data_IF_753237759269
#
_entry.id   IF_753237759269
#
_cell.length_a   1.000
_cell.length_b   1.000
_cell.length_c   1.000
_cell.angle_alpha   90.00
_cell.angle_beta   90.00
_cell.angle_gamma   90.00
#
_symmetry.space_group_name_H-M   'P 1'
#
loop_
_entity.id
_entity.type
_entity.pdbx_description
1 polymer ?
#
# COMPACT_ATOMS: atom_id res chain seq x y z
N UNK A 1 2.49 -6.48 -28.53
CA UNK A 1 3.85 -5.98 -28.05
C UNK A 1 3.74 -4.58 -28.81
N UNK A 2 4.01 -3.59 -28.42
CA UNK A 2 4.60 -2.14 -29.08
C UNK A 2 6.20 -1.94 -29.41
N UNK A 3 6.59 -1.44 -30.46
CA UNK A 3 8.27 -0.88 -30.11
C UNK A 3 8.62 0.10 -28.95
N UNK A 4 9.69 -0.04 -28.82
CA UNK A 4 10.22 0.84 -27.74
C UNK A 4 9.98 2.26 -27.75
N UNK A 5 10.53 2.84 -29.35
CA UNK A 5 10.74 4.46 -29.70
C UNK A 5 8.91 4.89 -30.20
N UNK A 6 7.65 4.02 -30.15
CA UNK A 6 6.91 4.29 -30.57
C UNK A 6 5.63 4.60 -29.21
N UNK A 7 6.04 3.98 -27.67
CA UNK A 7 5.58 4.11 -26.75
C UNK A 7 5.55 5.09 -26.44
N UNK A 8 4.66 5.50 -25.92
CA UNK A 8 3.76 6.83 -24.80
C UNK A 8 3.55 6.87 -23.67
N UNK A 9 3.29 7.41 -22.55
CA UNK A 9 2.68 7.45 -21.30
C UNK A 9 0.95 7.00 -21.68
N UNK A 10 0.67 6.19 -20.85
CA UNK A 10 -0.78 5.74 -20.89
C UNK A 10 -1.77 6.93 -20.90
N UNK A 11 -3.18 7.05 -21.08
CA UNK A 11 -4.40 7.83 -20.61
C UNK A 11 -3.58 9.16 -21.53
N UNK A 12 -2.98 9.24 -22.40
CA UNK A 12 -2.20 10.64 -22.65
C UNK A 12 -1.32 11.25 -22.00
N UNK A 13 -1.14 10.90 -20.41
CA UNK A 13 -0.47 11.83 -19.40
C UNK A 13 1.24 11.97 -19.92
N UNK A 14 1.42 13.30 -19.76
CA UNK A 14 2.63 13.73 -19.82
C UNK A 14 3.74 13.42 -18.36
N UNK A 15 4.63 12.88 -18.53
CA UNK A 15 5.64 12.80 -17.70
C UNK A 15 6.44 13.97 -17.63
N UNK A 16 7.26 14.23 -16.58
CA UNK A 16 8.30 15.17 -16.28
C UNK A 16 9.80 14.27 -17.20
N UNK A 17 10.66 15.12 -17.19
CA UNK A 17 11.70 14.86 -18.10
C UNK A 17 12.40 13.38 -17.53
N UNK A 18 12.51 13.62 -16.51
CA UNK A 18 12.87 12.37 -15.24
C UNK A 18 12.53 10.70 -15.00
N UNK A 19 10.97 11.56 -14.82
CA UNK A 19 9.77 10.21 -14.75
C UNK A 19 10.03 9.34 -16.32
N UNK A 20 10.07 10.36 -17.27
CA UNK A 20 10.01 9.96 -18.40
C UNK A 20 10.97 8.73 -19.08
N UNK A 21 12.16 9.44 -18.34
CA UNK A 21 13.77 8.63 -18.40
C UNK A 21 13.45 7.07 -17.64
N UNK A 22 13.16 7.38 -16.35
CA UNK A 22 13.18 5.97 -15.74
C UNK A 22 11.67 5.11 -16.02
N UNK A 23 10.79 5.81 -16.93
CA UNK A 23 9.80 4.67 -17.19
C UNK A 23 10.29 3.95 -18.62
N UNK A 24 11.54 4.56 -18.72
CA UNK A 24 11.71 3.65 -20.29
C UNK A 24 12.46 2.92 -20.00
N UNK A 25 13.50 2.82 -18.90
CA UNK A 25 15.10 2.81 -18.53
C UNK A 25 14.95 1.63 -18.51
N UNK A 26 15.93 0.49 -19.64
CA UNK A 26 15.86 -1.07 -19.95
C UNK A 26 17.22 -1.47 -19.68
N UNK A 27 18.03 -0.98 -18.85
CA UNK A 27 19.41 -1.69 -18.37
C UNK A 27 19.77 -1.55 -17.43
N UNK A 28 19.52 -0.30 -16.90
CA UNK A 28 20.10 0.28 -14.85
C UNK A 28 19.03 -0.18 -14.49
N UNK A 29 19.74 -0.11 -12.93
CA UNK A 29 18.89 0.09 -11.97
C UNK A 29 18.99 1.69 -11.68
N UNK A 30 17.71 1.84 -10.44
CA UNK A 30 17.37 3.51 -10.79
C UNK A 30 16.91 3.61 -9.51
N UNK A 31 17.51 5.04 -8.47
CA UNK A 31 17.83 5.65 -7.34
C UNK A 31 16.34 6.84 -7.87
N UNK A 32 15.37 6.79 -7.37
CA UNK A 32 14.47 8.02 -7.82
C UNK A 32 14.61 8.94 -6.45
N UNK A 33 14.69 9.67 -6.24
CA UNK A 33 14.32 10.84 -5.12
C UNK A 33 13.59 11.68 -5.87
N UNK A 34 12.26 11.61 -4.80
CA UNK A 34 10.62 12.43 -5.64
C UNK A 34 10.37 12.92 -4.35
N UNK A 35 10.04 14.41 -4.38
CA UNK A 35 8.89 15.07 -3.54
C UNK A 35 7.30 14.73 -3.18
N UNK A 36 7.00 15.07 -2.27
CA UNK A 36 5.38 14.69 -1.97
C UNK A 36 4.80 14.95 -3.34
N UNK A 37 3.86 14.89 -3.86
CA UNK A 37 3.39 15.24 -5.02
C UNK A 37 3.58 14.75 -6.68
N UNK A 38 4.64 14.34 -6.61
CA UNK A 38 5.50 14.26 -7.70
C UNK A 38 5.39 13.01 -8.83
N UNK A 39 3.99 12.43 -8.25
CA UNK A 39 3.76 11.27 -9.32
C UNK A 39 4.48 10.44 -8.98
N UNK A 40 5.50 9.65 -7.73
CA UNK A 40 6.40 8.38 -7.86
C UNK A 40 5.41 7.14 -8.43
N UNK A 41 4.21 7.14 -7.64
CA UNK A 41 3.29 5.89 -8.07
C UNK A 41 2.84 5.51 -9.46
N UNK A 42 2.80 6.89 -9.87
CA UNK A 42 1.98 7.12 -11.50
C UNK A 42 3.33 6.56 -12.04
N UNK A 43 4.27 7.51 -12.04
CA UNK A 43 6.04 6.82 -13.13
C UNK A 43 5.87 4.97 -12.50
N UNK A 44 5.79 4.74 -11.54
CA UNK A 44 6.08 3.23 -11.52
C UNK A 44 5.05 2.56 -12.09
N UNK A 45 3.83 2.91 -12.25
CA UNK A 45 2.30 2.46 -13.41
C UNK A 45 2.84 2.41 -14.55
N UNK A 46 3.57 3.89 -14.85
CA UNK A 46 3.93 3.57 -16.18
C UNK A 46 5.38 3.07 -16.90
N UNK A 47 6.02 2.59 -15.90
CA UNK A 47 7.25 1.53 -15.50
C UNK A 47 6.96 0.57 -16.45
N UNK A 48 5.89 0.18 -15.53
CA UNK A 48 5.06 -1.26 -15.51
C UNK A 48 4.40 -1.04 -17.08
N UNK A 49 3.88 -0.33 -17.26
CA UNK A 49 3.43 -0.49 -18.57
C UNK A 49 3.87 -0.63 -19.68
N UNK A 50 5.27 0.42 -19.40
CA UNK A 50 6.41 0.50 -20.74
C UNK A 50 6.73 -1.23 -20.93
N UNK A 51 7.82 -1.90 -19.76
CA UNK A 51 8.02 -2.90 -19.46
C UNK A 51 7.30 -4.26 -20.30
N UNK A 52 6.13 -3.88 -19.68
CA UNK A 52 5.33 -5.11 -20.11
C UNK A 52 4.50 -4.67 -21.25
N UNK A 53 4.16 -3.41 -21.77
CA UNK A 53 3.83 -3.95 -23.37
C UNK A 53 4.60 -3.42 -24.72
N UNK A 54 5.94 -3.46 -24.23
CA UNK A 54 7.07 -3.34 -25.26
C UNK A 54 7.82 -4.56 -25.56
N UNK A 55 7.76 -5.34 -23.89
CA UNK A 55 8.02 -7.24 -23.87
C UNK A 55 9.48 -6.94 -23.43
N UNK A 56 10.32 -5.61 -23.04
CA UNK A 56 11.20 -5.74 -22.40
C UNK A 56 11.03 -6.30 -21.04
N UNK A 57 10.13 -6.42 -19.92
CA UNK A 57 9.63 -7.57 -19.28
C UNK A 57 9.22 -9.01 -20.31
N UNK A 58 10.27 -9.82 -20.32
CA UNK A 58 9.97 -10.82 -21.47
C UNK A 58 9.09 -12.23 -21.04
N UNK A 59 8.13 -12.60 -21.59
CA UNK A 59 7.27 -13.56 -20.72
C UNK A 59 8.41 -14.64 -20.86
N UNK A 60 8.00 -15.58 -19.72
CA UNK A 60 7.30 -15.39 -18.64
C UNK A 60 7.63 -14.57 -17.31
N UNK A 61 8.24 -14.24 -17.23
CA UNK A 61 9.14 -13.25 -16.67
C UNK A 61 8.46 -12.42 -15.61
N UNK A 62 8.27 -11.79 -14.81
CA UNK A 62 7.54 -10.70 -14.27
C UNK A 62 7.72 -9.44 -13.68
N UNK A 63 6.79 -8.37 -13.20
CA UNK A 63 7.53 -7.28 -12.43
C UNK A 63 7.36 -7.85 -10.71
N UNK A 64 7.90 -7.98 -9.73
CA UNK A 64 7.81 -7.32 -8.09
C UNK A 64 8.04 -5.95 -7.90
N UNK A 65 6.47 -5.45 -7.06
CA UNK A 65 6.14 -4.73 -6.67
C UNK A 65 6.63 -4.70 -4.87
N UNK A 66 7.43 -4.02 -4.43
CA UNK A 66 7.43 -4.32 -2.74
C UNK A 66 7.19 -2.90 -2.12
N UNK A 67 6.42 -2.66 -1.08
CA UNK A 67 5.63 -1.69 -0.79
C UNK A 67 5.87 -1.40 0.90
N UNK A 68 6.40 -0.36 1.30
CA UNK A 68 5.69 -0.48 3.13
C UNK A 68 4.25 -0.87 3.25
N UNK A 69 3.51 0.05 3.06
CA UNK A 69 1.91 -0.20 3.45
C UNK A 69 0.59 -1.03 2.59
N UNK A 70 0.54 -2.03 2.67
CA UNK A 70 -0.98 -2.82 2.53
C UNK A 70 -1.55 -1.66 1.33
N UNK A 71 -2.30 -0.62 1.61
CA UNK A 71 -2.46 -0.02 0.75
C UNK A 71 -2.24 0.62 -0.53
N UNK A 72 -0.78 1.31 -0.26
CA UNK A 72 -0.12 1.68 -1.26
C UNK A 72 0.82 0.36 -1.91
N UNK A 73 0.67 -1.06 -1.47
CA UNK A 73 0.66 -2.19 -2.74
C UNK A 73 -0.55 -2.46 -3.38
N UNK A 74 -1.54 -2.18 -2.74
CA UNK A 74 -2.91 -2.41 -3.34
C UNK A 74 -3.47 -1.34 -4.66
N UNK A 75 -3.03 0.00 -4.28
CA UNK A 75 -3.15 0.95 -4.88
C UNK A 75 -2.04 1.38 -6.74
N UNK A 76 -0.61 0.48 -6.24
CA UNK A 76 0.11 0.54 -7.25
C UNK A 76 -0.21 -0.60 -8.26
N UNK A 77 -1.01 -1.73 -7.41
CA UNK A 77 -1.66 -3.18 -8.24
C UNK A 77 -2.95 -2.23 -9.00
N UNK A 78 -3.58 -1.55 -8.46
CA UNK A 78 -5.03 -1.21 -9.27
C UNK A 78 -4.66 -0.06 -10.62
N UNK A 79 -3.42 0.94 -10.17
CA UNK A 79 -3.17 1.82 -10.91
C UNK A 79 -2.17 1.29 -12.10
N UNK A 80 -1.52 -0.07 -12.18
CA UNK A 80 -0.54 -0.96 -13.24
C UNK A 80 -1.71 -1.46 -13.84
N UNK A 81 -2.49 -2.44 -13.45
CA UNK A 81 -3.76 -2.82 -13.87
C UNK A 81 -4.73 -1.51 -15.20
N UNK A 82 -4.53 -0.36 -14.11
CA UNK A 82 -5.35 0.82 -15.60
C UNK A 82 -4.92 1.10 -16.32
N UNK A 83 -3.33 1.21 -16.55
CA UNK A 83 -2.32 1.35 -17.20
C UNK A 83 -2.75 0.49 -18.31
N UNK A 84 -1.88 -0.08 -18.06
CA UNK A 84 -1.88 -1.61 -19.01
C UNK A 84 -2.92 -2.70 -19.04
N UNK A 85 -3.84 -2.36 -18.81
CA UNK A 85 -4.92 -3.64 -19.02
C UNK A 85 -4.77 -4.57 -17.87
N UNK A 86 -6.08 -5.79 -17.88
CA UNK A 86 -6.29 -6.56 -16.92
C UNK A 86 -5.39 -8.14 -17.39
N UNK A 87 -5.20 -8.48 -18.25
CA UNK A 87 -4.10 -8.99 -19.15
C UNK A 87 -2.52 -9.23 -18.65
N UNK A 88 -2.06 -7.45 -18.82
CA UNK A 88 -1.21 -7.60 -18.68
C UNK A 88 -0.07 -7.65 -17.14
N UNK A 89 -1.39 -7.27 -16.41
CA UNK A 89 -1.46 -6.46 -14.88
C UNK A 89 -1.15 -7.99 -14.28
N UNK A 90 -1.68 -9.34 -14.86
CA UNK A 90 -1.44 -10.46 -14.49
C UNK A 90 -0.02 -10.82 -14.25
N UNK A 91 0.84 -10.21 -14.72
CA UNK A 91 2.44 -10.40 -14.87
C UNK A 91 3.00 -9.19 -13.64
N UNK A 92 2.37 -8.65 -13.07
CA UNK A 92 2.05 -7.46 -11.83
C UNK A 92 2.09 -8.32 -10.73
N UNK A 93 3.32 -8.50 -10.12
CA UNK A 93 3.19 -8.86 -8.30
C UNK A 93 3.08 -7.95 -7.49
N UNK A 94 2.57 -7.26 -6.61
CA UNK A 94 2.32 -6.23 -5.22
C UNK A 94 2.40 -6.80 -4.15
N UNK A 95 3.76 -6.68 -2.95
CA UNK A 95 3.70 -7.25 -1.71
C UNK A 95 3.76 -6.29 -1.13
N UNK A 96 3.31 -6.19 0.25
CA UNK A 96 4.33 -5.73 1.57
C UNK A 96 5.68 -6.69 1.64
N UNK A 97 6.70 -5.58 2.27
CA UNK A 97 8.08 -6.94 2.72
C UNK A 97 7.75 -7.88 3.27
N UNK A 98 6.83 -8.26 3.92
CA UNK A 98 6.32 -9.41 5.29
C UNK A 98 5.56 -10.46 4.50
N UNK A 99 4.99 -9.56 3.28
CA UNK A 99 4.06 -10.44 2.12
C UNK A 99 4.76 -11.23 1.65
N UNK A 100 5.85 -10.39 0.83
CA UNK A 100 7.37 -11.33 0.27
C UNK A 100 8.00 -12.13 1.09
N UNK A 101 8.00 -12.12 2.36
CA UNK A 101 8.89 -13.16 2.99
C UNK A 101 8.12 -13.89 3.51
N UNK A 102 6.49 -13.96 3.69
CA UNK A 102 6.00 -15.23 4.02
C UNK A 102 6.06 -15.79 2.92
N UNK A 103 5.33 -15.27 1.47
CA UNK A 103 5.82 -16.21 0.48
C UNK A 103 7.15 -17.28 0.44
N UNK A 104 8.09 -16.26 0.43
CA UNK A 104 9.23 -17.29 0.39
C UNK A 104 9.78 -18.27 1.55
N UNK A 105 8.90 -17.99 2.43
CA UNK A 105 8.82 -19.16 3.79
C UNK A 105 7.71 -20.17 3.08
N UNK A 106 7.03 -20.09 2.93
CA UNK A 106 5.39 -21.04 2.83
C UNK A 106 6.40 -21.71 1.15
N UNK A 107 6.71 -21.59 0.29
CA UNK A 107 7.37 -22.10 -0.84
C UNK A 107 8.52 -22.77 -0.24
N UNK A 108 9.62 -22.29 0.68
CA UNK A 108 10.75 -23.26 0.78
C UNK A 108 11.03 -23.45 2.23
N UNK A 109 10.15 -23.13 2.89
CA UNK A 109 9.89 -23.76 4.62
C UNK A 109 10.72 -24.99 5.09
N UNK A 110 11.21 -26.26 3.81
CA UNK A 110 11.94 -27.01 4.31
C UNK A 110 13.43 -26.85 3.95
N UNK A 111 13.31 -25.89 3.81
CA UNK A 111 15.18 -24.99 4.12
C UNK A 111 15.15 -24.66 5.79
N UNK A 112 14.48 -24.57 6.03
CA UNK A 112 14.25 -24.17 7.79
C UNK A 112 14.38 -25.35 8.77
N UNK A 113 15.38 -25.55 9.27
CA UNK A 113 15.83 -26.87 10.19
C UNK A 113 16.27 -26.46 11.55
N UNK A 114 16.08 -27.78 12.22
CA UNK A 114 16.06 -27.29 13.88
C UNK A 114 15.18 -26.70 14.71
N UNK A 115 15.46 -25.37 14.98
CA UNK A 115 15.05 -24.52 16.32
C UNK A 115 13.98 -23.34 14.97
N UNK A 116 14.48 -23.22 13.96
CA UNK A 116 13.60 -22.90 12.66
C UNK A 116 12.81 -23.64 12.26
N UNK A 117 12.68 -24.93 12.41
CA UNK A 117 12.04 -25.43 11.37
C UNK A 117 10.35 -25.45 11.41
N UNK A 118 9.24 -25.47 10.43
CA UNK A 118 8.06 -25.10 10.61
C UNK A 118 7.29 -26.00 9.60
N UNK A 119 6.15 -26.35 10.84
CA UNK A 119 5.11 -27.42 9.99
C UNK A 119 4.22 -26.61 8.73
N UNK A 120 3.56 -27.43 8.42
CA UNK A 120 2.65 -26.70 7.31
C UNK A 120 1.70 -26.28 7.84
N UNK A 121 0.88 -25.22 7.32
CA UNK A 121 0.01 -24.66 8.27
C UNK A 121 0.52 -23.46 9.50
N UNK A 122 1.56 -23.17 9.53
CA UNK A 122 2.08 -22.22 10.60
C UNK A 122 1.09 -21.43 10.80
N UNK A 123 0.82 -20.78 11.57
CA UNK A 123 -0.11 -19.84 11.80
C UNK A 123 1.00 -18.54 12.23
N UNK A 124 0.48 -16.69 12.05
CA UNK A 124 1.17 -15.84 12.56
C UNK A 124 0.58 -15.46 14.07
N UNK A 125 1.35 -15.05 15.18
CA UNK A 125 0.82 -14.54 15.91
C UNK A 125 1.16 -13.43 16.84
N UNK A 126 0.85 -12.82 17.49
CA UNK A 126 1.24 -11.51 17.94
C UNK A 126 2.28 -11.53 19.10
N UNK A 127 2.45 -12.72 19.87
CA UNK A 127 3.11 -13.47 20.94
C UNK A 127 3.35 -14.89 20.85
N UNK A 128 4.64 -15.40 20.68
CA UNK A 128 4.94 -16.50 20.72
C UNK A 128 5.78 -16.42 22.29
N UNK A 129 5.30 -17.96 22.63
CA UNK A 129 6.08 -18.20 24.17
C UNK A 129 7.00 -19.29 23.62
N UNK A 130 9.02 -18.97 23.18
CA UNK A 130 9.48 -19.66 23.19
C UNK A 130 9.70 -20.46 21.52
N UNK A 131 10.37 -21.20 21.26
CA UNK A 131 10.46 -21.67 19.81
C UNK A 131 9.66 -22.67 19.15
N UNK A 132 8.49 -22.46 18.54
CA UNK A 132 7.98 -23.19 18.06
C UNK A 132 7.74 -23.23 16.01
N UNK A 133 7.33 -24.53 16.15
CA UNK A 133 7.43 -25.08 14.78
C UNK A 133 5.84 -24.57 14.22
N UNK A 134 4.77 -24.70 14.67
CA UNK A 134 3.44 -24.06 14.41
C UNK A 134 3.13 -22.15 14.27
N UNK A 135 3.81 -21.67 15.33
CA UNK A 135 3.21 -20.18 15.49
C UNK A 135 4.87 -19.49 15.25
N UNK A 136 4.69 -18.14 14.58
CA UNK A 136 5.69 -17.74 14.25
C UNK A 136 5.21 -15.76 14.52
N UNK A 137 6.16 -15.10 14.75
CA UNK A 137 5.54 -13.12 14.90
C UNK A 137 5.47 -13.26 13.83
N UNK A 138 5.06 -11.74 13.62
CA UNK A 138 4.58 -11.27 12.26
C UNK A 138 6.70 -10.55 12.30
N UNK A 139 7.56 -10.18 12.75
CA UNK A 139 8.86 -9.67 13.48
C UNK A 139 9.54 -10.76 12.92
N UNK A 140 9.52 -11.90 12.48
CA UNK A 140 10.18 -13.21 12.32
C UNK A 140 10.13 -13.64 10.34
N UNK A 141 9.07 -12.89 10.13
CA UNK A 141 8.77 -13.45 8.71
C UNK A 141 10.03 -12.73 8.03
N UNK A 142 10.80 -11.82 8.08
CA UNK A 142 12.11 -11.18 7.32
C UNK A 142 13.15 -11.45 7.79
N UNK A 143 13.47 -12.10 8.89
CA UNK A 143 14.77 -12.97 9.13
C UNK A 143 14.61 -14.84 8.80
N UNK A 144 13.28 -14.89 8.88
CA UNK A 144 13.38 -16.60 8.64
C UNK A 144 13.51 -16.94 7.07
N UNK A 145 13.12 -15.49 6.39
CA UNK A 145 13.23 -15.57 4.65
C UNK A 145 14.46 -15.03 4.49
N UNK A 146 15.25 -14.40 5.01
CA UNK A 146 16.68 -14.24 5.21
C UNK A 146 17.67 -15.46 5.23
N UNK A 147 17.07 -16.22 6.33
CA UNK A 147 17.95 -17.56 6.52
C UNK A 147 17.29 -18.48 5.33
N UNK A 148 16.43 -18.57 4.93
CA UNK A 148 16.19 -19.19 3.75
C UNK A 148 16.77 -18.86 2.20
N UNK A 149 16.84 -17.49 2.04
CA UNK A 149 17.92 -17.49 0.96
C UNK A 149 19.16 -17.51 1.05
N UNK A 150 19.96 -17.28 2.53
CA UNK A 150 21.49 -17.63 2.54
C UNK A 150 21.71 -19.19 2.40
N UNK A 151 20.78 -20.14 3.05
CA UNK A 151 20.76 -21.55 3.21
C UNK A 151 20.71 -21.96 1.74
N UNK A 152 19.38 -21.32 1.13
CA UNK A 152 19.15 -22.16 -0.14
C UNK A 152 19.50 -21.11 -1.66
N UNK A 153 20.16 -21.84 -2.48
CA UNK A 153 20.66 -21.16 -3.89
C UNK A 153 19.17 -21.34 -4.90
N UNK A 154 18.32 -22.87 -4.15
CA UNK A 154 17.43 -23.14 -5.06
C UNK A 154 16.11 -21.57 -5.13
N UNK A 155 16.34 -21.32 -3.86
CA UNK A 155 14.98 -20.75 -3.02
C UNK A 155 15.39 -19.01 -4.35
N UNK A 156 16.96 -19.01 -3.48
CA UNK A 156 17.30 -17.53 -4.31
C UNK A 156 17.01 -17.57 -6.38
N UNK A 157 17.31 -18.74 -6.40
CA UNK A 157 17.41 -18.96 -8.33
C UNK A 157 15.98 -19.02 -8.76
N UNK A 158 14.54 -19.13 -7.93
CA UNK A 158 13.62 -19.30 -7.93
C UNK A 158 13.34 -18.28 -8.54
N UNK A 159 13.58 -16.97 -7.42
CA UNK A 159 12.95 -15.66 -7.22
C UNK A 159 13.78 -14.95 -8.51
N UNK A 160 14.74 -15.16 -9.02
CA UNK A 160 15.87 -14.71 -9.85
C UNK A 160 15.25 -15.34 -11.47
N UNK A 161 14.80 -16.98 -11.67
CA UNK A 161 13.85 -16.84 -12.92
C UNK A 161 12.51 -16.34 -12.83
N UNK A 162 12.21 -15.98 -11.57
CA UNK A 162 10.75 -15.22 -11.48
C UNK A 162 10.65 -14.14 -12.13
N UNK A 163 11.50 -13.31 -11.67
CA UNK A 163 11.36 -11.53 -11.89
C UNK A 163 12.17 -11.22 -12.66
N UNK A 164 12.20 -10.01 -13.43
CA UNK A 164 13.21 -9.37 -14.46
C UNK A 164 13.22 -8.00 -13.79
N UNK A 165 12.04 -7.20 -13.32
CA UNK A 165 12.05 -6.08 -12.59
C UNK A 165 11.72 -6.23 -11.09
N UNK A 166 12.11 -5.05 -10.56
CA UNK A 166 11.60 -5.12 -9.25
C UNK A 166 11.19 -3.72 -8.83
N UNK A 167 10.23 -3.03 -7.90
CA UNK A 167 9.92 -1.88 -8.09
C UNK A 167 9.85 -1.71 -6.02
N UNK A 168 10.45 -0.92 -5.78
CA UNK A 168 10.75 -0.65 -4.33
C UNK A 168 9.98 0.50 -4.35
N UNK A 169 8.76 0.93 -3.82
CA UNK A 169 7.81 1.91 -3.09
C UNK A 169 8.22 2.73 -1.60
N UNK A 170 8.45 3.77 -1.63
CA UNK A 170 8.28 4.66 -0.01
C UNK A 170 9.88 4.11 0.37
N UNK A 171 11.11 3.82 -0.23
CA UNK A 171 11.88 2.84 -0.09
C UNK A 171 12.81 3.96 0.88
N UNK A 172 12.93 5.06 1.14
CA UNK A 172 13.31 5.99 3.17
C UNK A 172 13.45 5.10 4.04
N UNK A 173 11.87 4.61 3.97
CA UNK A 173 11.48 4.06 4.96
C UNK A 173 12.20 2.20 5.09
N UNK A 174 13.20 2.03 4.38
CA UNK A 174 13.43 0.32 4.01
C UNK A 174 14.60 -0.05 5.47
N UNK A 175 14.41 -0.73 6.30
CA UNK A 175 14.93 -1.47 7.56
C UNK A 175 16.11 -1.95 7.15
N UNK A 176 17.58 -2.14 8.18
CA UNK A 176 18.11 -3.18 7.77
C UNK A 176 18.39 -4.50 7.21
N UNK A 177 17.43 -5.23 7.68
CA UNK A 177 16.49 -6.36 7.37
C UNK A 177 15.91 -6.48 6.17
N UNK A 178 15.29 -5.73 5.58
CA UNK A 178 14.60 -5.31 4.81
C UNK A 178 15.68 -5.53 3.46
N UNK A 179 16.44 -4.40 3.57
CA UNK A 179 17.46 -4.26 2.52
C UNK A 179 18.63 -5.02 2.76
N UNK A 180 19.00 -5.91 3.25
CA UNK A 180 19.49 -7.52 3.34
C UNK A 180 18.69 -8.52 2.73
N UNK A 181 17.57 -8.47 3.15
CA UNK A 181 16.32 -9.21 1.88
C UNK A 181 16.69 -9.13 0.63
N UNK A 182 16.72 -7.79 0.19
CA UNK A 182 16.71 -7.16 -1.38
C UNK A 182 18.17 -8.02 -1.95
N UNK A 183 19.42 -7.27 -1.17
CA UNK A 183 20.41 -7.35 -1.29
C UNK A 183 20.77 -9.63 -1.95
N UNK A 184 20.25 -9.79 -1.03
CA UNK A 184 20.35 -11.53 -0.97
C UNK A 184 19.80 -12.35 -2.34
N UNK A 185 18.73 -11.58 -2.32
CA UNK A 185 17.50 -12.12 -3.69
C UNK A 185 18.52 -11.30 -5.36
N UNK A 186 18.71 -10.27 -5.09
CA UNK A 186 18.84 -9.43 -6.45
C UNK A 186 20.33 -8.96 -6.61
N UNK A 187 21.18 -8.65 -5.48
CA UNK A 187 22.44 -8.53 -5.73
C UNK A 187 23.45 -9.00 -6.61
N UNK A 188 23.98 -8.48 -7.42
CA UNK A 188 24.97 -9.50 -8.62
C UNK A 188 24.24 -10.10 -9.19
N UNK A 189 22.89 -9.53 -10.03
CA UNK A 189 21.55 -10.48 -10.70
C UNK A 189 22.01 -9.32 -12.19
N UNK A 190 20.89 -9.54 -13.19
CA UNK A 190 20.54 -8.31 -14.23
C UNK A 190 19.37 -8.37 -13.91
N UNK A 191 18.79 -8.46 -12.75
CA UNK A 191 17.47 -7.65 -12.21
C UNK A 191 17.30 -6.94 -12.62
N UNK A 192 16.37 -5.77 -12.89
CA UNK A 192 16.98 -4.13 -12.43
C UNK A 192 15.72 -3.51 -11.31
N UNK A 193 16.67 -3.36 -10.66
CA UNK A 193 15.83 -2.45 -9.34
C UNK A 193 15.36 -0.87 -9.62
N UNK A 194 14.51 -0.83 -9.55
CA UNK A 194 14.02 0.91 -9.26
C UNK A 194 13.46 1.06 -8.04
N UNK A 195 14.29 1.89 -7.23
CA UNK A 195 13.80 1.85 -5.87
C UNK A 195 13.44 3.69 -5.87
N UNK A 196 12.41 4.44 -5.34
CA UNK A 196 11.69 5.44 -5.81
C UNK A 196 11.38 5.75 -4.01
N UNK A 197 11.07 7.08 -3.48
CA UNK A 197 10.96 7.41 -2.04
C UNK A 197 11.30 9.18 -1.73
N UNK A 198 10.93 9.54 -1.22
CA UNK A 198 11.55 11.00 -0.59
C UNK A 198 12.24 10.76 0.28
N UNK A 199 13.23 11.55 0.63
CA UNK A 199 14.30 11.43 2.01
C UNK A 199 13.90 12.29 2.81
N UNK A 200 12.85 13.09 2.41
CA UNK A 200 12.59 14.28 3.55
C UNK A 200 11.26 13.85 4.24
N UNK A 201 10.72 12.73 3.76
CA UNK A 201 9.56 11.97 4.62
C UNK A 201 9.96 10.88 5.25
N UNK A 202 11.43 10.57 5.69
CA UNK A 202 11.59 9.72 6.67
C UNK A 202 11.10 9.62 8.34
N UNK A 203 9.83 9.20 8.26
CA UNK A 203 9.12 8.86 9.30
C UNK A 203 9.25 7.87 10.56
N UNK A 204 9.52 6.54 9.53
CA UNK A 204 10.17 5.86 10.43
C UNK A 204 11.87 5.75 10.94
N UNK A 205 12.42 6.37 11.29
CA UNK A 205 13.71 6.43 11.59
C UNK A 205 13.51 5.77 13.14
N UNK A 206 12.33 5.73 13.87
CA UNK A 206 12.56 4.97 15.59
C UNK A 206 12.04 3.86 15.13
N UNK A 207 11.53 2.94 14.24
CA UNK A 207 11.39 1.66 13.26
C UNK A 207 12.95 1.38 12.69
N UNK A 208 13.76 2.06 12.92
CA UNK A 208 15.11 1.32 12.01
C UNK A 208 15.54 1.49 10.84
N UNK A 209 14.68 2.72 10.11
CA UNK A 209 14.67 3.21 8.73
C UNK A 209 16.41 3.18 8.93
N UNK A 210 16.95 2.90 7.70
CA UNK A 210 18.47 2.56 7.42
C UNK A 210 18.80 4.25 6.85
N UNK A 211 19.49 4.67 7.71
CA UNK A 211 20.15 6.25 6.85
C UNK A 211 21.06 6.16 5.73
N UNK A 212 21.17 7.23 4.93
CA UNK A 212 21.61 7.25 3.45
C UNK A 212 21.27 5.93 2.79
N UNK A 213 20.13 5.49 2.97
CA UNK A 213 19.30 4.11 1.98
C UNK A 213 19.68 4.38 0.39
N UNK A 214 19.36 5.29 0.24
CA UNK A 214 19.51 6.16 -1.04
C UNK A 214 20.93 5.92 -2.22
N UNK A 215 22.22 6.32 -1.45
CA UNK A 215 23.31 6.50 -1.42
C UNK A 215 23.77 5.16 -1.30
N UNK A 216 23.64 4.27 -0.30
CA UNK A 216 23.60 2.95 0.06
C UNK A 216 23.45 1.89 -1.40
N UNK A 217 22.16 2.19 -1.67
CA UNK A 217 21.46 1.48 -3.44
C UNK A 217 22.07 1.64 -4.27
N UNK A 218 22.42 3.19 -4.52
CA UNK A 218 23.26 3.47 -5.65
C UNK A 218 24.61 2.63 -5.75
N UNK A 219 25.31 2.86 -4.66
CA UNK A 219 26.77 1.98 -4.79
C UNK A 219 26.27 0.56 -4.85
N UNK A 220 25.46 0.16 -3.66
CA UNK A 220 25.74 -1.51 -4.22
C UNK A 220 24.85 -2.29 -5.38
N UNK A 221 23.73 -1.25 -6.10
CA UNK A 221 23.26 -2.38 -7.22
C UNK A 221 23.86 -0.86 -8.62
N UNK A 222 24.84 -0.17 -8.16
CA UNK A 222 25.47 0.74 -9.48
C UNK A 222 24.14 1.17 -10.04
N UNK A 223 23.23 2.00 -9.22
CA UNK A 223 22.17 2.17 -9.87
C UNK A 223 22.17 3.90 -10.55
N UNK A 224 21.42 4.40 -11.37
CA UNK A 224 21.37 5.71 -11.94
C UNK A 224 20.44 6.38 -10.67
N UNK A 225 21.44 7.57 -10.17
CA UNK A 225 20.33 8.66 -9.05
C UNK A 225 19.40 9.85 -10.37
N UNK A 226 18.02 9.81 -9.84
CA UNK A 226 17.53 10.38 -10.83
C UNK A 226 16.66 11.06 -9.70
N UNK A 227 16.04 12.69 -10.15
CA UNK A 227 15.23 13.17 -9.32
C UNK A 227 13.97 13.85 -9.59
N UNK A 228 12.63 13.68 -9.19
CA UNK A 228 11.52 14.51 -9.93
C UNK A 228 11.05 15.60 -9.28
N UNK A 229 10.72 16.69 -9.56
CA UNK A 229 10.87 17.54 -8.83
C UNK A 229 9.69 18.66 -9.23
N UNK A 230 8.77 18.13 -10.21
CA UNK A 230 7.54 18.44 -10.36
C UNK A 230 6.65 17.91 -9.32
N UNK A 231 5.63 19.05 -8.38
CA UNK A 231 4.55 18.44 -7.36
C UNK A 231 3.16 18.62 -8.57
N UNK A 232 2.99 17.32 -8.78
CA UNK A 232 1.29 17.63 -9.42
C UNK A 232 -0.11 17.90 -8.57
N UNK A 233 0.10 17.47 -7.44
CA UNK A 233 -0.49 17.70 -6.40
C UNK A 233 -1.22 18.93 -5.91
N UNK A 234 0.08 20.12 -5.37
CA UNK A 234 -0.18 21.10 -4.66
C UNK A 234 -0.46 22.01 -5.35
N UNK A 235 -0.99 23.26 -4.99
CA UNK A 235 -1.30 24.55 -5.74
C UNK A 235 -0.18 25.50 -5.88
N UNK A 236 0.35 26.14 -6.51
CA UNK A 236 1.61 27.06 -6.38
C UNK A 236 1.59 27.68 -5.74
N UNK A 237 0.77 28.83 -4.32
CA UNK A 237 0.92 29.49 -3.31
C UNK A 237 1.73 28.49 -2.37
N UNK A 238 0.79 27.00 -2.48
CA UNK A 238 1.45 25.70 -1.27
C UNK A 238 2.97 25.33 -1.52
N UNK A 239 2.98 25.18 -3.06
CA UNK A 239 4.69 25.15 -3.52
C UNK A 239 5.34 26.25 -2.98
N UNK A 240 4.89 27.37 -2.59
CA UNK A 240 6.13 28.55 -2.61
C UNK A 240 6.75 28.24 -1.18
N UNK A 241 5.57 28.08 -0.42
CA UNK A 241 5.28 27.71 1.25
C UNK A 241 6.16 26.56 1.48
N UNK A 242 6.09 25.26 0.77
CA UNK A 242 7.00 23.51 0.80
C UNK A 242 8.54 24.88 0.40
N UNK A 243 8.42 24.83 -0.46
CA UNK A 243 9.87 25.78 -1.02
C UNK A 243 10.43 26.43 0.09
N UNK A 244 9.97 27.58 1.12
CA UNK A 244 10.55 27.94 2.17
C UNK A 244 10.70 26.87 3.16
N UNK A 245 10.65 26.05 3.32
CA UNK A 245 10.45 25.16 4.55
C UNK A 245 11.95 24.13 4.36
N UNK A 246 11.41 23.47 2.83
CA UNK A 246 12.58 22.72 2.22
C UNK A 246 13.82 23.54 2.01
N UNK A 247 13.98 24.92 1.97
CA UNK A 247 15.21 25.73 1.79
C UNK A 247 16.03 25.82 3.01
N UNK A 248 14.97 25.72 4.34
CA UNK A 248 15.89 25.36 5.48
C UNK A 248 16.10 23.94 6.25
N UNK A 249 15.40 22.95 5.27
CA UNK A 249 15.97 21.50 5.65
C UNK A 249 17.00 21.20 4.71
N UNK A 250 16.82 21.56 3.57
CA UNK A 250 17.48 20.86 2.30
C UNK A 250 17.41 21.38 1.02
N UNK A 251 18.43 22.43 1.14
CA UNK A 251 18.40 23.25 -0.06
C UNK A 251 18.50 22.88 -1.48
N UNK A 252 19.04 21.74 -1.01
CA UNK A 252 19.34 21.42 -2.19
C UNK A 252 18.36 20.63 -3.69
N UNK A 253 17.26 20.38 -2.50
CA UNK A 253 15.95 20.08 -2.79
C UNK A 253 15.30 21.13 -3.34
N UNK A 254 15.18 22.38 -3.60
CA UNK A 254 14.16 23.32 -3.82
C UNK A 254 14.08 23.04 -5.19
N UNK A 255 12.78 23.58 -5.25
CA UNK A 255 11.86 23.40 -6.70
C UNK A 255 12.37 24.71 -7.05
N UNK A 256 12.77 24.69 -8.33
CA UNK A 256 13.06 25.82 -9.29
C UNK A 256 11.94 26.52 -9.41
N UNK A 257 12.37 28.32 -9.19
CA UNK A 257 10.75 29.15 -9.11
C UNK A 257 10.22 29.05 -10.34
N UNK A 258 10.91 28.86 -11.26
CA UNK A 258 10.05 28.85 -12.77
C UNK A 258 9.70 27.53 -12.99
N UNK A 259 9.55 26.55 -12.17
CA UNK A 259 8.50 25.94 -12.17
C UNK A 259 7.27 25.70 -11.85
N UNK A 260 7.34 26.78 -10.61
CA UNK A 260 6.08 27.13 -9.90
C UNK A 260 5.43 27.72 -10.73
N UNK A 261 4.27 27.97 -11.73
CA UNK A 261 3.57 28.87 -12.65
C UNK A 261 2.19 28.77 -11.76
N UNK A 262 1.59 29.77 -11.85
CA UNK A 262 0.55 30.56 -11.43
C UNK A 262 0.42 31.10 -9.50
N UNK A 263 -0.85 31.23 -9.49
CA UNK A 263 -0.98 32.07 -8.23
C UNK A 263 -1.70 31.41 -7.27
N UNK A 264 -2.71 30.17 -7.50
CA UNK A 264 -3.95 29.78 -7.16
C UNK A 264 -2.93 29.35 -5.75
N UNK A 265 -4.18 28.53 -4.76
CA UNK A 265 -4.33 28.34 -3.59
C UNK A 265 -4.11 29.19 -2.64
N UNK A 266 -4.38 28.96 -1.67
CA UNK A 266 -4.53 29.86 -0.31
C UNK A 266 -3.25 29.17 0.78
N UNK A 267 -3.08 29.66 1.64
CA UNK A 267 -1.89 29.61 2.91
C UNK A 267 -2.56 30.49 3.86
N UNK A 268 -3.27 30.28 4.86
CA UNK A 268 -3.95 30.83 6.44
C UNK A 268 -2.96 30.49 7.45
N UNK A 269 -2.70 31.72 8.25
CA UNK A 269 -1.57 30.96 9.36
C UNK A 269 -2.76 31.67 10.74
N UNK A 270 -3.22 30.68 11.64
CA UNK A 270 -4.10 31.28 12.64
C UNK A 270 -3.25 31.00 14.57
N UNK A 271 -3.58 31.99 15.14
CA UNK A 271 -3.14 31.76 16.53
C UNK A 271 -4.30 32.15 17.32
N UNK A 272 -4.65 30.95 17.86
CA UNK A 272 -5.98 31.11 19.57
C UNK A 272 -5.38 30.96 20.60
N UNK A 273 -6.63 31.79 21.32
CA UNK A 273 -5.84 31.69 22.81
C UNK A 273 -6.42 30.38 23.41
N UNK A 274 -7.40 29.77 23.17
CA UNK A 274 -8.24 28.78 23.44
C UNK A 274 -8.58 27.66 22.64
N UNK A 275 -8.73 26.38 22.71
CA UNK A 275 -8.98 25.21 21.96
C UNK A 275 -10.06 25.16 20.89
N UNK A 276 -11.36 26.00 21.97
CA UNK A 276 -12.51 26.02 21.88
C UNK A 276 -12.95 27.40 20.92
N UNK A 277 -12.30 28.56 21.21
CA UNK A 277 -12.27 29.52 20.59
C UNK A 277 -11.55 29.09 18.78
N UNK A 278 -10.40 28.11 18.54
CA UNK A 278 -9.85 27.31 17.62
C UNK A 278 -11.07 26.79 16.83
N UNK A 279 -11.97 25.82 17.73
CA UNK A 279 -12.48 25.14 16.85
C UNK A 279 -13.86 25.60 16.45
N UNK A 280 -13.78 26.85 17.31
CA UNK A 280 -15.43 27.45 16.64
C UNK A 280 -15.47 27.94 15.96
N UNK A 281 -13.93 28.48 15.30
CA UNK A 281 -13.44 29.29 14.18
C UNK A 281 -13.53 28.22 13.00
N UNK A 282 -12.77 27.06 12.81
CA UNK A 282 -12.89 26.06 11.88
C UNK A 282 -13.77 25.63 11.64
N UNK A 283 -14.96 24.96 12.45
CA UNK A 283 -15.98 24.74 12.41
C UNK A 283 -16.76 25.70 11.54
N UNK A 284 -16.53 27.24 11.95
CA UNK A 284 -17.32 28.29 11.02
C UNK A 284 -17.04 28.26 9.57
N UNK A 285 -15.39 27.92 9.43
CA UNK A 285 -14.72 28.38 8.39
C UNK A 285 -15.39 26.90 7.16
N UNK A 286 -15.17 25.83 7.71
CA UNK A 286 -15.77 24.45 6.93
C UNK A 286 -16.89 24.35 6.41
N UNK A 287 -18.47 25.10 7.59
CA UNK A 287 -19.44 25.40 7.05
C UNK A 287 -19.77 26.49 5.95
N UNK A 288 -18.72 27.84 5.98
CA UNK A 288 -18.89 28.59 5.14
C UNK A 288 -18.15 27.60 3.75
N UNK A 289 -17.66 27.01 4.04
CA UNK A 289 -17.22 26.52 2.45
C UNK A 289 -17.56 25.24 2.05
N UNK A 290 -18.63 24.59 3.02
CA UNK A 290 -19.38 23.41 2.47
C UNK A 290 -20.72 24.33 1.66
N UNK A 291 -21.47 25.98 2.07
CA UNK A 291 -22.59 26.38 1.85
C UNK A 291 -22.29 27.17 1.11
N UNK A 292 -21.19 27.91 1.03
CA UNK A 292 -21.03 28.77 0.05
C UNK A 292 -20.31 28.41 -1.48
N UNK A 293 -18.89 27.59 -1.12
CA UNK A 293 -18.34 26.98 -2.16
C UNK A 293 -18.95 25.87 -2.67
N UNK A 294 -20.29 25.08 -2.20
CA UNK A 294 -20.07 24.00 -2.13
C UNK A 294 -18.92 22.72 -2.16
N UNK A 295 -18.32 22.51 -1.48
CA UNK A 295 -16.71 21.84 -0.85
C UNK A 295 -17.54 20.71 -0.35
N UNK A 296 -17.49 19.56 -0.94
CA UNK A 296 -17.84 17.95 -0.68
C UNK A 296 -17.06 17.97 0.69
N UNK A 297 -17.53 17.36 2.37
CA UNK A 297 -16.91 17.54 3.28
C UNK A 297 -15.77 16.10 3.18
N UNK A 298 -15.74 15.16 2.23
CA UNK A 298 -14.93 14.42 1.61
C UNK A 298 -13.53 15.16 1.15
N UNK A 299 -13.53 16.03 0.99
CA UNK A 299 -12.35 16.85 0.22
C UNK A 299 -11.80 17.64 1.64
N UNK A 300 -12.52 17.69 2.56
CA UNK A 300 -11.91 18.61 3.85
C UNK A 300 -11.09 17.69 4.88
N UNK A 301 -9.76 17.73 4.99
CA UNK A 301 -9.14 16.93 5.91
C UNK A 301 -8.68 17.82 7.00
N UNK A 302 -8.48 17.53 8.49
CA UNK A 302 -7.86 17.79 9.57
C UNK A 302 -7.34 16.89 10.32
N UNK A 303 -5.79 17.65 10.37
CA UNK A 303 -4.51 16.81 10.66
C UNK A 303 -4.24 17.21 11.80
N UNK A 304 -4.11 16.35 12.76
CA UNK A 304 -3.98 16.27 14.07
C UNK A 304 -2.90 15.73 14.15
N UNK A 305 -1.49 16.01 15.24
CA UNK A 305 0.05 15.68 15.47
C UNK A 305 -0.44 14.35 16.16
N UNK A 306 -0.92 14.04 17.17
CA UNK A 306 -1.48 13.12 18.09
C UNK A 306 -2.50 13.28 18.97
N UNK A 307 -2.72 12.07 20.02
CA UNK A 307 -4.02 12.38 20.73
C UNK A 307 -5.51 12.96 20.55
N UNK A 308 -5.51 12.35 19.08
CA UNK A 308 -6.67 12.84 18.57
C UNK A 308 -8.02 13.34 19.55
N UNK A 309 -7.96 11.89 20.67
CA UNK A 309 -9.28 12.58 21.97
C UNK A 309 -9.26 13.58 22.66
N UNK A 310 -7.66 13.78 23.26
CA UNK A 310 -7.56 15.14 23.70
C UNK A 310 -7.60 16.52 22.91
N UNK A 311 -7.05 16.39 21.72
CA UNK A 311 -6.52 17.84 20.67
C UNK A 311 -8.03 17.92 19.96
N UNK A 312 -8.86 16.80 19.49
CA UNK A 312 -10.11 17.43 18.75
C UNK A 312 -11.24 17.63 19.14
N UNK A 313 -11.68 17.22 20.52
CA UNK A 313 -13.12 16.95 21.50
C UNK A 313 -13.51 18.55 20.67
N UNK A 314 -13.12 19.54 20.84
CA UNK A 314 -13.75 20.60 20.93
C UNK A 314 -14.51 20.73 19.67
N UNK A 315 -13.19 20.71 18.10
CA UNK A 315 -13.75 20.46 17.31
C UNK A 315 -14.73 19.60 16.44
N UNK A 316 -14.58 18.15 17.13
CA UNK A 316 -15.47 17.42 16.50
C UNK A 316 -17.05 17.70 17.37
N UNK A 317 -17.03 18.33 18.50
CA UNK A 317 -18.51 18.83 19.33
C UNK A 317 -18.89 20.05 18.16
N UNK A 318 -18.29 21.36 17.81
CA UNK A 318 -18.49 22.15 17.40
C UNK A 318 -18.85 21.76 15.67
N UNK A 319 -18.41 20.59 14.90
CA UNK A 319 -18.97 20.51 13.51
C UNK A 319 -20.34 19.22 14.21
N UNK A 320 -20.23 18.72 14.87
CA UNK A 320 -21.89 18.17 15.51
C UNK A 320 -22.73 19.15 16.22
N UNK A 321 -22.29 19.80 16.54
CA UNK A 321 -23.72 21.31 16.68
C UNK A 321 -23.78 22.10 15.22
N UNK A 322 -23.04 21.93 13.97
CA UNK A 322 -23.45 22.45 12.85
C UNK A 322 -24.18 21.68 12.31
N UNK A 323 -24.16 20.36 12.54
CA UNK A 323 -24.59 19.05 11.35
C UNK A 323 -23.82 18.74 10.50
N UNK A 324 -22.73 19.25 10.60
CA UNK A 324 -21.20 18.67 9.31
C UNK A 324 -20.53 17.50 9.63
N UNK A 325 -20.95 16.08 8.59
CA UNK A 325 -20.46 15.07 8.95
C UNK A 325 -18.79 15.08 8.93
N UNK A 326 -18.42 14.02 9.42
CA UNK A 326 -17.26 13.96 9.92
C UNK A 326 -16.74 12.50 10.27
N UNK A 327 -15.87 12.35 10.21
CA UNK A 327 -15.09 10.81 10.27
C UNK A 327 -13.55 10.49 11.16
N UNK A 328 -14.28 9.85 12.00
CA UNK A 328 -12.88 10.02 12.96
C UNK A 328 -11.76 8.61 12.17
N UNK A 329 -10.76 8.98 11.08
CA UNK A 329 -9.72 7.57 10.38
C UNK A 329 -9.04 6.77 11.41
N UNK A 330 -8.92 7.34 12.89
CA UNK A 330 -8.36 6.29 14.12
C UNK A 330 -9.65 5.36 14.22
N UNK A 331 -10.80 5.82 15.21
CA UNK A 331 -11.58 4.91 15.00
C UNK A 331 -11.99 4.14 14.24
N UNK A 332 -12.08 4.36 12.88
CA UNK A 332 -12.48 3.75 11.47
C UNK A 332 -11.57 2.26 11.20
N UNK A 333 -9.64 2.72 11.42
CA UNK A 333 -8.95 2.09 11.49
C UNK A 333 -9.03 0.73 12.66
N UNK A 334 -9.17 1.00 13.65
CA UNK A 334 -9.60 -0.07 14.86
C UNK A 334 -10.44 -0.71 14.44
N UNK A 335 -12.02 -0.38 13.91
CA UNK A 335 -12.71 -1.33 13.66
C UNK A 335 -12.36 -1.87 12.37
N UNK A 336 -11.33 -1.50 11.36
CA UNK A 336 -11.29 -2.48 10.05
C UNK A 336 -10.36 -3.97 10.34
N UNK A 337 -9.97 -3.64 11.80
CA UNK A 337 -9.29 -4.76 12.51
C UNK A 337 -9.87 -5.90 13.25
N UNK A 338 -11.10 -5.35 14.03
CA UNK A 338 -12.15 -6.37 14.68
C UNK A 338 -12.36 -7.26 13.48
N UNK A 339 -12.68 -8.60 14.16
CA UNK A 339 -13.32 -9.38 13.59
C UNK A 339 -14.61 -9.73 12.89
N UNK A 340 -15.39 -9.20 13.63
CA UNK A 340 -16.96 -9.10 13.02
C UNK A 340 -17.38 -8.08 12.19
N UNK A 341 -16.38 -7.13 11.96
CA UNK A 341 -16.26 -5.71 11.16
C UNK A 341 -15.68 -6.43 9.97
N UNK A 342 -14.66 -7.09 9.84
CA UNK A 342 -14.08 -7.84 9.22
C UNK A 342 -14.78 -8.92 8.22
N UNK A 343 -15.93 -9.89 9.17
CA UNK A 343 -16.66 -10.60 8.85
C UNK A 343 -17.47 -10.08 8.23
N UNK A 344 -17.86 -8.81 8.34
CA UNK A 344 -19.37 -8.57 7.83
C UNK A 344 -19.08 -7.50 6.33
N UNK A 345 -17.67 -7.52 6.52
CA UNK A 345 -16.96 -6.56 4.80
C UNK A 345 -16.49 -7.70 4.20
N UNK A 346 -15.96 -8.83 4.84
CA UNK A 346 -15.64 -10.03 3.55
C UNK A 346 -16.97 -10.82 3.50
N UNK A 347 -18.42 -10.74 4.07
CA UNK A 347 -19.75 -10.86 3.58
C UNK A 347 -20.16 -10.38 2.80
N UNK A 348 -20.06 -8.43 3.00
CA UNK A 348 -20.76 -7.95 1.30
C UNK A 348 -19.64 -7.58 0.48
N UNK A 349 -18.39 -7.69 0.34
CA UNK A 349 -17.59 -8.44 -0.97
C UNK A 349 -18.00 -9.82 -1.65
N UNK A 350 -17.97 -10.31 -0.55
CA UNK A 350 -18.74 -11.75 -1.40
C UNK A 350 -20.27 -11.82 -2.09
N UNK A 351 -20.81 -10.95 -1.10
CA UNK A 351 -22.35 -10.59 -1.72
C UNK A 351 -22.42 -9.41 -3.06
N UNK A 352 -21.66 -8.16 -2.92
CA UNK A 352 -21.88 -6.99 -3.77
C UNK A 352 -20.49 -6.93 -4.73
N UNK A 353 -19.33 -7.69 -4.42
CA UNK A 353 -17.99 -7.40 -5.63
C UNK A 353 -18.12 -8.38 -6.61
N UNK A 354 -16.90 -7.75 -7.51
CA UNK A 354 -17.09 -9.05 -8.67
C UNK A 354 -16.20 -9.69 -8.34
N UNK A 355 -16.19 -11.14 -7.74
CA UNK A 355 -15.35 -12.56 -7.68
C UNK A 355 -14.20 -11.81 -7.15
N UNK A 356 -14.60 -11.86 -5.57
CA UNK A 356 -13.57 -11.32 -4.16
C UNK A 356 -13.27 -12.66 -4.05
N UNK A 357 -11.86 -13.58 -4.48
CA UNK A 357 -11.57 -14.85 -4.32
C UNK A 357 -10.92 -14.78 -2.84
N UNK A 358 -10.55 -13.78 -2.35
CA UNK A 358 -9.66 -13.32 -1.13
C UNK A 358 -10.55 -13.23 0.13
N UNK A 359 -11.93 -12.66 -0.08
CA UNK A 359 -12.77 -12.21 1.02
C UNK A 359 -13.55 -13.35 1.09
N UNK A 360 -13.87 -14.66 0.04
CA UNK A 360 -14.41 -15.65 -0.15
C UNK A 360 -13.82 -16.32 1.01
N UNK A 361 -12.81 -16.79 0.90
CA UNK A 361 -11.23 -17.09 1.92
C UNK A 361 -11.44 -16.95 2.80
N UNK A 362 -11.30 -15.71 3.45
CA UNK A 362 -11.42 -15.33 4.66
C UNK A 362 -12.70 -15.34 5.55
N UNK A 363 -13.44 -15.35 4.98
CA UNK A 363 -15.17 -15.13 5.07
C UNK A 363 -15.02 -16.69 5.23
N UNK A 364 -14.84 -17.82 4.61
CA UNK A 364 -14.80 -19.59 4.63
C UNK A 364 -14.20 -19.80 6.18
N UNK A 365 -13.27 -19.14 6.54
CA UNK A 365 -11.70 -19.75 7.50
C UNK A 365 -12.37 -18.88 8.76
N UNK A 366 -13.25 -17.97 8.86
CA UNK A 366 -14.21 -17.56 10.11
C UNK A 366 -14.89 -18.03 10.45
N UNK A 367 -16.37 -18.59 9.13
CA UNK A 367 -17.14 -19.17 9.30
C UNK A 367 -17.14 -21.22 9.85
N UNK A 368 -16.05 -21.35 9.10
CA UNK A 368 -16.00 -22.75 9.59
C UNK A 368 -14.53 -23.31 10.19
N UNK A 369 -14.48 -22.96 11.17
CA UNK A 369 -12.66 -22.76 11.58
C UNK A 369 -12.96 -24.48 12.34
N UNK A 370 -13.80 -25.09 12.84
CA UNK A 370 -13.78 -25.97 13.49
C UNK A 370 -14.78 -28.09 13.32
N UNK A 371 -15.47 -27.69 12.36
CA UNK A 371 -16.19 -28.32 12.10
C UNK A 371 -15.89 -29.31 11.42
N UNK A 372 -15.98 -30.88 11.11
CA UNK A 372 -16.25 -31.84 10.60
C UNK A 372 -16.11 -31.45 9.38
N UNK A 373 -16.04 -32.16 8.34
CA UNK A 373 -15.51 -32.39 6.76
C UNK A 373 -16.88 -31.95 5.98
N UNK A 374 -18.14 -32.70 6.43
CA UNK A 374 -19.35 -32.70 6.31
C UNK A 374 -20.10 -31.44 6.57
N UNK A 375 -19.68 -30.94 7.74
CA UNK A 375 -20.20 -29.50 8.01
C UNK A 375 -19.73 -28.61 7.18
N UNK A 376 -18.51 -28.49 7.20
CA UNK A 376 -17.94 -27.70 6.36
C UNK A 376 -18.23 -27.67 4.82
N UNK A 377 -18.31 -29.07 4.29
CA UNK A 377 -18.69 -28.80 2.63
C UNK A 377 -20.53 -28.45 3.26
N UNK A 378 -21.23 -28.61 3.82
CA UNK A 378 -22.64 -28.23 3.74
C UNK A 378 -22.97 -26.46 3.69
N UNK A 379 -22.12 -25.94 4.86
CA UNK A 379 -21.81 -24.31 4.94
C UNK A 379 -21.10 -23.69 3.71
N UNK A 380 -20.14 -24.64 2.78
CA UNK A 380 -19.86 -23.99 1.86
C UNK A 380 -20.91 -23.98 0.67
N UNK A 381 -21.10 -25.18 0.19
CA UNK A 381 -22.79 -25.20 -0.38
C UNK A 381 -23.73 -24.24 -0.34
N UNK A 382 -24.58 -23.81 0.98
CA UNK A 382 -25.34 -23.47 1.14
C UNK A 382 -24.91 -21.88 1.04
N UNK A 383 -23.53 -21.31 1.49
CA UNK A 383 -23.52 -19.95 1.29
C UNK A 383 -22.43 -19.58 -0.10
N UNK A 384 -22.63 -20.67 -1.15
CA UNK A 384 -22.04 -20.67 -2.51
C UNK A 384 -23.66 -20.57 -3.16
N UNK A 385 -24.57 -21.02 -2.74
CA UNK A 385 -25.84 -21.04 -2.97
C UNK A 385 -26.46 -19.67 -2.64
N UNK A 386 -26.42 -19.55 -1.80
CA UNK A 386 -26.62 -17.73 -0.95
C UNK A 386 -26.14 -16.46 -2.17
N UNK A 387 -24.70 -16.74 -2.20
CA UNK A 387 -24.16 -16.01 -3.29
C UNK A 387 -24.30 -15.64 -4.53
N UNK A 388 -24.94 -17.33 -5.26
CA UNK A 388 -25.16 -17.41 -6.75
C UNK A 388 -26.52 -16.71 -6.75
N UNK A 389 -27.26 -16.86 -5.89
CA UNK A 389 -29.10 -16.40 -5.76
C UNK A 389 -28.75 -14.87 -5.67
N UNK A 390 -27.78 -13.98 -5.67
CA UNK A 390 -28.24 -12.48 -5.58
C UNK A 390 -28.40 -11.78 -7.12
N UNK A 391 -28.49 -12.66 -7.95
CA UNK A 391 -29.44 -11.82 -9.32
C UNK A 391 -30.72 -12.34 -9.18
N UNK A 392 -31.36 -12.88 -8.03
CA UNK A 392 -32.70 -13.00 -8.52
C UNK A 392 -33.94 -11.97 -7.60
N UNK A 393 -33.89 -11.16 -8.31
CA UNK A 393 -34.64 -10.03 -7.92
C UNK A 393 -36.12 -10.70 -6.73
N UNK A 394 -35.91 -10.62 -5.94
CA UNK A 394 -36.90 -10.59 -4.43
C UNK A 394 -35.97 -10.58 -3.53
N UNK A 395 -35.22 -11.21 -3.27
CA UNK A 395 -33.84 -11.98 -2.16
C UNK A 395 -33.62 -10.42 -1.22
N UNK A 396 -33.06 -9.25 -1.84
CA UNK A 396 -32.06 -8.44 -1.67
C UNK A 396 -32.36 -7.94 0.06
N UNK A 397 -33.61 -7.91 0.45
CA UNK A 397 -34.00 -7.17 1.66
C UNK A 397 -34.74 -7.64 3.05
N UNK A 398 -34.86 -8.81 2.39
CA UNK A 398 -36.37 -9.20 3.88
C UNK A 398 -35.40 -10.79 4.55
N UNK A 399 -34.70 -11.46 3.77
CA UNK A 399 -34.12 -12.73 4.46
C UNK A 399 -32.64 -12.65 5.12
N UNK A 400 -31.42 -11.98 5.13
CA UNK A 400 -30.44 -11.24 5.16
C UNK A 400 -30.53 -10.84 7.14
N UNK A 401 -31.24 -10.44 7.02
CA UNK A 401 -31.37 -10.51 8.58
C UNK A 401 -32.48 -11.41 9.60
N UNK A 402 -33.24 -12.30 8.94
CA UNK A 402 -33.55 -13.47 9.64
C UNK A 402 -32.73 -14.65 9.98
N UNK A 403 -31.49 -14.58 8.88
CA UNK A 403 -30.88 -16.07 8.72
C UNK A 403 -29.76 -15.57 9.74
N UNK A 404 -29.26 -13.96 9.97
CA UNK A 404 -28.59 -13.82 11.31
C UNK A 404 -29.08 -13.48 12.68
N UNK A 405 -30.67 -13.62 12.96
CA UNK A 405 -31.44 -13.59 13.32
C UNK A 405 -31.88 -14.82 14.09
N UNK A 406 -32.35 -15.95 13.21
CA UNK A 406 -32.77 -17.18 13.69
C UNK A 406 -31.85 -18.47 13.79
N UNK A 407 -31.12 -17.76 14.63
CA UNK A 407 -29.90 -18.50 15.58
C UNK A 407 -30.14 -19.67 15.41
N UNK A 408 -29.42 -20.18 14.68
CA UNK A 408 -28.82 -21.85 14.46
C UNK A 408 -27.49 -21.45 15.93
N UNK A 409 -28.16 -22.11 17.05
CA UNK A 409 -27.72 -22.34 18.50
C UNK A 409 -26.79 -23.41 18.41
N UNK A 410 -25.51 -22.54 17.89
CA UNK A 410 -24.55 -23.96 18.08
C UNK A 410 -24.39 -24.02 20.04
N UNK A 411 -25.18 -25.41 20.23
CA UNK A 411 -25.22 -25.69 21.41
C UNK A 411 -23.79 -26.23 21.67
N UNK A 412 -23.15 -26.05 22.75
CA UNK A 412 -21.59 -25.99 23.11
C UNK A 412 -21.32 -27.38 23.42
#
# INVERSE_FOLDING_TARGET
>A
MIAVDVWKPADGLTLEPNALRAAKEQEHCLALTAGPGAGKTEMLAQRADFLLRTGTCRYPKRILAISFKVDASSNLKERVKRRCGSELATRFDSYTFHAFAKRIIDRFRPVLTGEYALDVGYKIADRKHGPSRTLIEFSDLVPLAIQILQKSAVARNAIRQTYSDVFLDEFQDCTNLQYELLKLAFQGTSIRLTAVGDTKQKIMGWAGALEGIFQTFVADFAATPLNMYRNFRSKPRLLRLQNEIIRKLDPSSVMPSEDIIGDEGEVFAWRFESSRQEADYLAGLIDGWIKTEQLPPAEIAVLIRNQLDLYADHLMAALEARGIPFRNEQQMQDITVEPVARLIVDYLSCLYGQREPKAWIRLMNQLVPFADEDIQSNVRKDLDRLIKHRWSPPFAKRNMLWWLYSGHRLQP
#
